data_IF_199779937283
#
_entry.id   IF_199779937283
#
_cell.length_a   1.000
_cell.length_b   1.000
_cell.length_c   1.000
_cell.angle_alpha   90.00
_cell.angle_beta   90.00
_cell.angle_gamma   90.00
#
_symmetry.space_group_name_H-M   'P 1'
#
loop_
_entity.id
_entity.type
_entity.pdbx_description
1 polymer ?
#
# COMPACT_ATOMS: atom_id res chain seq x y z
N UNK A 1 0.70 5.76 -11.11
CA UNK A 1 1.13 6.57 -11.43
C UNK A 1 2.26 5.65 -10.96
N UNK A 2 3.59 5.82 -11.92
CA UNK A 2 4.64 5.39 -11.44
C UNK A 2 5.06 4.39 -12.73
N UNK A 3 5.45 2.97 -11.89
CA UNK A 3 5.70 1.83 -12.93
C UNK A 3 4.47 1.42 -14.31
N UNK A 4 5.05 1.30 -15.42
CA UNK A 4 4.02 1.48 -16.93
C UNK A 4 3.46 0.19 -16.63
N UNK A 5 4.15 -1.10 -15.97
CA UNK A 5 3.56 -2.32 -15.93
C UNK A 5 1.69 -2.29 -15.61
N UNK A 6 1.80 -1.35 -14.55
CA UNK A 6 0.00 -1.19 -14.40
C UNK A 6 -0.68 -1.28 -15.87
N UNK A 7 0.08 -0.01 -16.38
CA UNK A 7 -1.09 0.01 -17.59
C UNK A 7 -1.52 -0.81 -18.40
N UNK A 8 -0.05 -1.91 -18.41
CA UNK A 8 -0.02 -3.04 -19.61
C UNK A 8 -0.44 -4.25 -19.04
N UNK A 9 -1.11 -4.25 -17.85
CA UNK A 9 -1.08 -5.26 -16.75
C UNK A 9 -2.76 -4.90 -17.10
N UNK A 10 -3.79 -4.09 -16.76
CA UNK A 10 -4.64 -3.55 -16.71
C UNK A 10 -5.28 -2.41 -17.61
N UNK A 11 -5.17 -2.36 -19.16
CA UNK A 11 -5.79 -1.38 -20.16
C UNK A 11 -7.00 -1.17 -19.70
N UNK A 12 -7.23 0.07 -19.79
CA UNK A 12 -8.38 0.67 -19.23
C UNK A 12 -9.28 0.71 -18.15
N UNK A 13 -8.41 0.67 -17.04
CA UNK A 13 -8.71 0.43 -15.84
C UNK A 13 -8.76 1.66 -14.54
N UNK A 14 -7.88 2.36 -15.36
CA UNK A 14 -7.60 4.16 -14.44
C UNK A 14 -8.94 4.63 -15.20
N UNK A 15 -9.08 5.90 -14.43
CA UNK A 15 -9.40 7.09 -14.76
C UNK A 15 -8.56 7.84 -15.58
N UNK A 16 -7.65 8.21 -14.55
CA UNK A 16 -6.03 8.76 -14.90
C UNK A 16 -4.96 8.21 -14.51
N UNK A 17 -4.07 8.35 -14.99
CA UNK A 17 -2.57 7.32 -14.89
C UNK A 17 -1.50 8.05 -15.73
N UNK A 18 -0.34 8.32 -15.33
CA UNK A 18 0.88 9.19 -15.45
C UNK A 18 2.35 7.67 -15.20
N UNK A 19 2.17 7.37 -16.31
CA UNK A 19 3.39 6.23 -16.59
C UNK A 19 4.77 6.44 -16.65
N UNK A 20 5.60 5.52 -16.18
CA UNK A 20 7.14 5.88 -16.66
C UNK A 20 7.64 4.53 -16.81
N UNK A 21 8.78 4.30 -17.46
CA UNK A 21 9.69 2.70 -18.10
C UNK A 21 9.95 2.49 -16.82
N UNK A 22 10.14 1.54 -16.46
CA UNK A 22 10.43 0.65 -15.36
C UNK A 22 11.91 -0.25 -15.38
N UNK A 23 11.76 -0.94 -16.52
CA UNK A 23 12.91 -1.57 -17.18
C UNK A 23 14.51 -1.05 -16.61
N UNK A 24 14.93 -0.23 -16.63
CA UNK A 24 16.10 0.56 -16.71
C UNK A 24 16.44 0.87 -15.20
N UNK A 25 17.68 -0.73 -14.59
CA UNK A 25 17.66 -0.29 -13.43
C UNK A 25 18.41 0.59 -13.07
N UNK A 26 19.05 1.19 -13.98
CA UNK A 26 20.35 2.21 -13.75
C UNK A 26 19.34 3.96 -13.75
N UNK A 27 18.25 3.76 -13.56
CA UNK A 27 17.42 5.37 -13.15
C UNK A 27 16.71 4.88 -12.37
N UNK A 28 17.24 5.82 -10.90
CA UNK A 28 16.78 5.53 -9.34
C UNK A 28 15.35 6.73 -8.97
N UNK A 29 15.40 7.51 -10.53
CA UNK A 29 14.67 9.16 -10.09
C UNK A 29 13.60 9.59 -10.78
N UNK A 30 13.46 8.65 -12.05
CA UNK A 30 12.33 9.18 -13.21
C UNK A 30 10.92 8.63 -12.59
N UNK A 31 11.19 7.52 -11.80
CA UNK A 31 9.65 7.12 -12.20
C UNK A 31 9.24 7.49 -10.26
N UNK A 32 10.03 7.65 -9.11
CA UNK A 32 9.81 8.71 -8.00
C UNK A 32 9.17 10.02 -7.99
N UNK A 33 10.26 10.59 -9.24
CA UNK A 33 10.16 11.91 -9.21
C UNK A 33 8.78 12.25 -9.58
N UNK A 34 8.57 11.05 -10.86
CA UNK A 34 6.77 11.38 -11.59
C UNK A 34 5.93 11.11 -10.61
N UNK A 35 5.79 9.96 -9.34
CA UNK A 35 5.29 9.90 -8.72
C UNK A 35 4.82 11.09 -7.89
N UNK A 36 5.98 11.60 -6.96
CA UNK A 36 6.31 13.17 -6.28
C UNK A 36 5.60 13.87 -6.78
N UNK A 37 5.75 14.29 -8.03
CA UNK A 37 5.07 15.79 -8.83
C UNK A 37 3.49 15.31 -8.96
N UNK A 38 2.92 14.22 -8.79
CA UNK A 38 1.72 13.35 -8.97
C UNK A 38 0.68 13.25 -8.00
N UNK A 39 1.28 12.46 -7.12
CA UNK A 39 0.80 11.94 -5.96
C UNK A 39 -0.62 12.97 -5.38
N UNK A 40 0.24 13.83 -4.55
CA UNK A 40 -0.26 15.08 -3.43
C UNK A 40 -1.22 15.67 -4.61
N UNK A 41 -1.05 16.17 -5.83
CA UNK A 41 -2.02 16.76 -6.10
C UNK A 41 -3.32 16.05 -6.90
N UNK A 42 -3.09 14.56 -6.78
CA UNK A 42 -3.88 13.87 -6.92
C UNK A 42 -4.98 13.27 -6.34
N UNK A 43 -4.24 13.21 -4.64
CA UNK A 43 -4.92 13.17 -3.63
C UNK A 43 -5.93 14.47 -3.04
N UNK A 44 -5.77 15.71 -3.05
CA UNK A 44 -6.85 16.57 -2.99
C UNK A 44 -7.74 16.91 -3.53
N UNK A 45 -8.03 16.03 -4.85
CA UNK A 45 -8.87 15.41 -5.54
C UNK A 45 -10.13 15.25 -4.89
N UNK A 46 -11.57 14.95 -5.42
CA UNK A 46 -12.70 14.57 -4.82
C UNK A 46 -13.34 13.28 -5.96
N UNK A 47 -12.32 13.30 -7.02
CA UNK A 47 -12.78 12.53 -7.73
C UNK A 47 -12.22 10.51 -7.91
N UNK A 48 -11.86 10.03 -7.16
CA UNK A 48 -11.24 8.82 -6.78
C UNK A 48 -11.47 8.29 -6.27
N UNK A 49 -11.26 6.26 -5.48
CA UNK A 49 -11.44 6.00 -4.45
C UNK A 49 -10.58 5.41 -4.42
N UNK A 50 -9.40 4.97 -5.30
CA UNK A 50 -8.28 4.35 -4.94
C UNK A 50 -6.85 5.15 -5.85
N UNK A 51 -6.00 5.25 -5.36
CA UNK A 51 -5.02 5.85 -5.85
C UNK A 51 -3.86 4.81 -5.94
N UNK A 52 -2.99 4.30 -6.70
CA UNK A 52 -1.76 3.65 -6.83
C UNK A 52 -0.77 4.18 -7.04
N UNK A 53 0.55 4.53 -6.34
CA UNK A 53 2.14 4.88 -6.72
C UNK A 53 2.81 4.08 -6.54
N UNK A 54 3.25 3.94 -7.48
CA UNK A 54 3.91 2.59 -7.62
C UNK A 54 5.99 3.39 -8.03
N UNK A 55 6.70 3.40 -6.78
CA UNK A 55 8.12 4.08 -6.62
C UNK A 55 9.05 2.61 -7.11
N UNK A 56 10.50 2.81 -7.48
CA UNK A 56 11.09 2.01 -7.96
C UNK A 56 12.65 1.94 -7.67
N UNK A 57 12.90 3.65 -7.03
CA UNK A 57 14.23 3.68 -7.25
C UNK A 57 14.90 3.39 -5.87
N UNK A 58 14.33 2.80 -4.80
CA UNK A 58 14.49 1.89 -3.60
C UNK A 58 15.24 0.52 -4.38
N UNK A 59 14.29 -0.61 -4.55
CA UNK A 59 14.20 -1.83 -5.42
C UNK A 59 15.98 -1.56 -6.56
N UNK A 60 15.95 -0.76 -7.51
CA UNK A 60 17.02 -0.53 -8.30
C UNK A 60 18.21 0.04 -7.81
N UNK A 61 18.07 0.79 -6.26
CA UNK A 61 19.43 1.08 -6.21
C UNK A 61 20.13 0.03 -5.27
N UNK A 62 18.69 -1.07 -4.86
CA UNK A 62 19.06 -2.50 -4.29
C UNK A 62 20.29 -3.18 -5.25
N UNK A 63 19.46 -3.41 -6.81
CA UNK A 63 20.64 -4.02 -7.88
C UNK A 63 21.54 -3.13 -7.65
N UNK A 64 21.29 -2.29 -8.06
CA UNK A 64 22.88 -1.44 -8.50
C UNK A 64 23.74 -1.38 -7.67
N UNK A 65 23.57 -1.04 -6.75
CA UNK A 65 24.58 -0.87 -5.64
C UNK A 65 24.39 -1.27 -4.61
N UNK A 66 23.33 -2.28 -4.03
CA UNK A 66 23.61 -3.14 -2.56
C UNK A 66 22.85 -1.87 -1.66
N UNK A 67 22.00 -2.50 -0.35
CA UNK A 67 21.73 -2.08 0.80
C UNK A 67 22.36 -0.99 1.42
N UNK A 68 24.16 -0.89 1.62
CA UNK A 68 24.55 -0.56 2.46
C UNK A 68 25.48 0.46 1.53
N UNK A 69 25.39 1.00 0.33
CA UNK A 69 25.37 2.11 -0.72
C UNK A 69 25.11 3.35 0.04
N UNK A 70 26.15 4.94 0.12
CA UNK A 70 24.99 5.66 0.07
C UNK A 70 23.42 5.78 -0.78
N UNK A 71 23.98 5.63 -1.54
CA UNK A 71 22.66 5.82 -2.31
C UNK A 71 21.64 5.08 -1.94
N UNK A 72 21.40 4.48 -1.23
CA UNK A 72 20.31 3.68 -0.98
C UNK A 72 19.73 4.87 0.42
N UNK A 73 20.86 5.12 1.18
CA UNK A 73 20.38 5.87 2.45
C UNK A 73 19.99 7.57 2.00
N UNK A 74 20.58 7.59 0.64
CA UNK A 74 19.60 9.01 -0.30
C UNK A 74 18.18 8.40 -0.45
N UNK A 75 18.11 7.26 -1.35
CA UNK A 75 16.61 6.94 -1.78
C UNK A 75 15.78 6.46 -0.80
N UNK A 76 16.13 6.44 0.56
CA UNK A 76 14.94 6.05 1.43
C UNK A 76 14.59 7.25 2.14
N UNK A 77 15.84 8.21 2.16
CA UNK A 77 15.17 9.47 2.82
C UNK A 77 14.24 10.21 1.56
N UNK A 78 14.72 9.78 0.55
CA UNK A 78 13.37 10.48 -0.63
C UNK A 78 12.40 10.05 -0.56
N UNK A 79 12.19 8.37 -0.50
CA UNK A 79 10.83 8.00 0.26
C UNK A 79 9.98 7.96 1.28
N UNK A 80 10.90 8.36 2.21
CA UNK A 80 10.32 8.64 3.49
C UNK A 80 9.74 10.55 3.19
N UNK A 81 10.72 11.46 2.88
CA UNK A 81 10.09 12.76 2.70
C UNK A 81 8.16 12.39 1.72
N UNK A 82 8.66 11.72 0.49
CA UNK A 82 7.58 11.42 0.09
C UNK A 82 6.47 10.94 1.08
N UNK A 83 6.48 10.17 1.89
CA UNK A 83 5.40 9.52 2.96
C UNK A 83 4.69 10.38 3.40
N UNK A 84 5.98 11.68 4.02
CA UNK A 84 5.82 12.71 4.47
C UNK A 84 4.81 13.43 4.26
N UNK A 85 4.94 13.99 3.13
CA UNK A 85 3.74 14.70 2.07
C UNK A 85 3.11 14.09 1.84
N UNK A 86 2.93 12.89 1.85
CA UNK A 86 1.25 12.35 1.87
C UNK A 86 0.31 12.44 3.41
N UNK A 87 1.40 11.63 4.28
CA UNK A 87 0.64 12.01 5.67
C UNK A 87 0.04 13.44 5.98
N UNK A 88 0.79 14.62 5.58
CA UNK A 88 0.57 15.51 5.55
C UNK A 88 -0.73 16.38 4.76
N UNK A 89 -1.03 15.87 3.71
CA UNK A 89 -2.08 15.80 2.47
C UNK A 89 -3.36 15.12 3.03
N UNK A 90 -3.25 13.72 3.53
CA UNK A 90 -4.22 12.80 3.69
C UNK A 90 -5.51 13.36 4.43
N UNK A 91 -6.81 13.41 4.09
CA UNK A 91 -7.34 13.40 4.75
C UNK A 91 -8.14 12.21 5.60
N UNK A 92 -9.36 12.45 6.54
CA UNK A 92 -9.81 11.74 7.46
C UNK A 92 -10.51 10.29 6.97
N UNK A 93 -11.04 10.27 5.69
CA UNK A 93 -11.45 9.33 5.15
C UNK A 93 -10.53 8.64 4.56
N UNK A 94 -9.37 8.71 4.30
CA UNK A 94 -8.62 8.03 3.88
C UNK A 94 -7.43 6.72 4.33
N UNK A 95 -6.85 5.78 3.95
CA UNK A 95 -6.56 4.86 4.73
C UNK A 95 -5.06 4.80 3.74
N UNK A 96 -4.16 5.20 4.05
CA UNK A 96 -2.85 5.16 3.41
C UNK A 96 -2.16 3.85 3.83
N UNK A 97 -1.73 2.67 3.26
CA UNK A 97 -1.14 1.89 2.56
C UNK A 97 0.03 2.03 2.00
N UNK A 98 1.12 1.91 2.58
CA UNK A 98 2.73 2.09 2.36
C UNK A 98 3.00 0.35 2.86
N UNK A 99 3.55 -0.32 1.34
CA UNK A 99 3.92 -1.65 1.60
C UNK A 99 4.96 -2.22 0.14
N UNK A 100 6.23 -3.04 0.75
CA UNK A 100 7.19 -3.59 -0.35
C UNK A 100 6.54 -4.90 -0.83
N UNK A 101 6.78 -5.79 -2.04
CA UNK A 101 6.71 -6.42 -2.76
C UNK A 101 7.41 -7.83 -2.13
N UNK A 102 8.41 -7.45 -1.83
CA UNK A 102 9.50 -7.97 -1.58
C UNK A 102 10.51 -7.54 -1.11
N UNK A 103 11.45 -8.14 -0.16
CA UNK A 103 13.07 -7.86 0.33
C UNK A 103 13.95 -8.01 -0.41
N UNK A 104 15.20 -7.85 -0.56
CA UNK A 104 16.52 -8.02 -1.10
C UNK A 104 17.78 -8.72 -0.55
N UNK A 105 17.94 -9.79 -1.53
CA UNK A 105 19.23 -9.99 -0.64
C UNK A 105 20.71 -9.33 -0.43
N UNK A 106 21.90 -9.56 0.09
CA UNK A 106 22.91 -8.32 0.16
C UNK A 106 23.83 -8.57 -1.25
N UNK A 107 23.97 -9.25 -2.06
CA UNK A 107 24.07 -8.91 -3.41
C UNK A 107 23.63 -8.11 -4.36
N UNK A 108 22.15 -7.98 -4.00
CA UNK A 108 20.76 -6.85 -4.72
C UNK A 108 20.26 -8.15 -5.77
N UNK A 109 20.10 -8.82 -5.16
CA UNK A 109 19.20 -10.19 -6.05
C UNK A 109 18.15 -10.22 -5.39
N UNK A 110 16.77 -10.98 -5.78
CA UNK A 110 15.92 -10.99 -5.34
C UNK A 110 14.86 -12.03 -5.74
N UNK A 111 13.78 -12.86 -5.62
CA UNK A 111 13.08 -13.31 -6.33
C UNK A 111 13.27 -14.98 -5.48
N UNK A 112 13.96 -15.46 -4.96
CA UNK A 112 14.05 -16.45 -3.76
C UNK A 112 12.85 -16.49 -2.83
N UNK A 113 13.49 -17.38 -1.88
CA UNK A 113 12.45 -17.85 -0.90
C UNK A 113 13.30 -17.76 0.41
N UNK A 114 14.15 -17.00 0.76
CA UNK A 114 14.65 -16.94 1.81
C UNK A 114 14.28 -15.28 2.30
N UNK A 115 14.62 -15.58 4.11
CA UNK A 115 13.39 -13.95 4.94
C UNK A 115 14.18 -12.98 4.16
N UNK A 116 14.97 -12.83 3.40
CA UNK A 116 15.87 -11.07 2.98
C UNK A 116 14.57 -11.02 2.31
N UNK A 117 14.29 -11.80 1.46
CA UNK A 117 13.91 -11.86 0.15
C UNK A 117 12.33 -11.82 0.01
N UNK A 118 11.74 -12.43 1.01
CA UNK A 118 10.23 -12.77 1.25
C UNK A 118 10.04 -11.90 2.82
N UNK A 119 10.94 -11.16 3.33
CA UNK A 119 10.25 -10.16 4.53
C UNK A 119 9.91 -8.66 3.69
N UNK A 120 9.47 -8.01 3.86
CA UNK A 120 8.72 -6.73 3.34
C UNK A 120 8.14 -5.77 4.35
N UNK A 121 8.46 -4.52 4.33
CA UNK A 121 7.57 -3.54 5.36
C UNK A 121 6.44 -3.64 4.50
N UNK A 122 5.09 -3.23 5.91
CA UNK A 122 3.60 -2.78 5.83
C UNK A 122 3.69 -1.89 6.71
N UNK A 123 3.49 -0.45 6.74
CA UNK A 123 2.72 0.54 6.80
C UNK A 123 1.49 0.92 6.74
N UNK A 124 0.14 0.76 7.52
CA UNK A 124 -0.77 1.25 7.21
C UNK A 124 -0.98 2.52 8.64
N UNK A 125 -1.64 3.61 8.30
CA UNK A 125 -1.77 5.01 8.38
C UNK A 125 -3.19 5.30 8.14
N UNK A 126 -4.17 5.83 8.93
CA UNK A 126 -5.13 6.43 8.62
C UNK A 126 -5.49 7.58 10.00
N UNK A 127 -6.12 8.96 9.57
CA UNK A 127 -6.55 10.01 10.47
C UNK A 127 -7.90 9.74 11.50
N UNK A 128 -8.77 8.91 10.43
CA UNK A 128 -9.42 7.96 11.09
C UNK A 128 -9.07 6.73 12.48
N UNK A 129 -9.62 7.33 13.70
CA UNK A 129 -9.15 6.64 14.77
C UNK A 129 -9.88 5.60 15.24
N UNK A 130 -11.42 5.40 14.64
CA UNK A 130 -12.11 4.27 14.73
C UNK A 130 -11.39 3.01 14.12
N UNK A 131 -11.25 3.47 12.14
CA UNK A 131 -10.69 2.75 11.77
C UNK A 131 -9.08 2.25 12.17
N UNK A 132 -8.39 3.03 13.04
CA UNK A 132 -7.33 2.83 13.25
C UNK A 132 -7.35 1.69 14.26
N UNK A 133 -8.08 1.93 15.41
CA UNK A 133 -8.80 0.81 16.02
C UNK A 133 -8.85 -0.91 15.57
N UNK A 134 -9.55 -0.97 14.89
CA UNK A 134 -9.46 -2.17 14.21
C UNK A 134 -8.41 -2.76 13.42
N UNK A 135 -7.06 -2.12 13.02
CA UNK A 135 -6.23 -2.57 12.60
C UNK A 135 -5.27 -3.59 13.46
N UNK A 136 -4.87 -4.97 13.43
CA UNK A 136 -4.13 -5.37 13.97
C UNK A 136 -2.57 -5.02 14.85
N UNK A 137 -2.38 -5.30 15.87
CA UNK A 137 -1.45 -4.57 16.07
C UNK A 137 -0.07 -5.69 16.39
N UNK A 138 0.02 -6.97 15.19
CA UNK A 138 0.90 -7.52 15.66
C UNK A 138 1.84 -6.72 14.71
N UNK A 139 3.21 -7.73 15.00
CA UNK A 139 4.31 -6.94 14.27
C UNK A 139 4.80 -7.40 13.07
N UNK A 140 3.94 -8.69 12.35
CA UNK A 140 4.23 -9.71 11.68
C UNK A 140 2.65 -9.74 10.96
N UNK A 141 3.29 -9.94 9.63
CA UNK A 141 1.16 -10.52 8.97
C UNK A 141 1.89 -10.57 7.92
N UNK A 142 1.07 -11.71 7.08
CA UNK A 142 1.22 -12.14 5.64
C UNK A 142 1.10 -11.08 4.23
N UNK A 143 1.52 -11.01 3.30
CA UNK A 143 1.54 -10.52 2.41
C UNK A 143 -0.21 -10.68 1.71
N UNK A 144 -0.41 -11.89 1.82
CA UNK A 144 -1.69 -12.17 1.40
C UNK A 144 -3.05 -12.04 1.93
N UNK A 145 -2.83 -11.56 3.26
CA UNK A 145 -3.79 -11.11 4.02
C UNK A 145 -4.43 -9.31 3.73
N UNK A 146 -3.23 -9.04 2.83
CA UNK A 146 -3.58 -7.16 2.15
C UNK A 146 -4.97 -7.57 0.96
N UNK A 147 -5.27 -8.52 0.30
CA UNK A 147 -6.18 -8.41 -0.31
C UNK A 147 -7.84 -8.38 0.14
N UNK A 148 -7.85 -9.45 1.33
CA UNK A 148 -9.31 -9.54 2.16
C UNK A 148 -9.22 -8.29 2.83
N UNK A 149 -7.96 -7.85 3.76
CA UNK A 149 -8.66 -6.55 4.03
C UNK A 149 -8.60 -5.05 3.13
N UNK A 150 -7.77 -4.92 2.40
CA UNK A 150 -8.33 -3.86 1.31
C UNK A 150 -9.52 -3.84 0.65
N UNK A 151 -10.06 -5.20 0.65
CA UNK A 151 -11.64 -5.73 -0.32
C UNK A 151 -12.58 -4.73 0.95
N UNK A 152 -12.48 -5.22 2.08
CA UNK A 152 -13.29 -4.77 3.42
C UNK A 152 -13.47 -3.22 3.62
N UNK A 153 -11.82 -2.99 3.19
CA UNK A 153 -11.84 -1.39 3.84
C UNK A 153 -12.72 -0.66 2.54
N UNK A 154 -12.41 -0.94 1.17
CA UNK A 154 -13.00 -0.32 0.16
C UNK A 154 -15.09 -0.40 0.03
N UNK A 155 -15.08 -1.46 1.06
CA UNK A 155 -16.59 -2.05 0.77
C UNK A 155 -17.01 -3.10 -0.43
N UNK A 156 -16.03 -3.27 -1.30
CA UNK A 156 -16.04 -4.63 -2.26
C UNK A 156 -16.16 -6.22 -1.74
N UNK A 157 -16.72 -6.91 -3.01
CA UNK A 157 -16.35 -8.62 -2.32
C UNK A 157 -14.84 -9.06 -1.99
N UNK A 158 -14.58 -9.94 -0.96
CA UNK A 158 -13.27 -10.26 -1.19
C UNK A 158 -13.00 -11.37 -2.15
N UNK A 159 -11.79 -11.14 -3.05
CA UNK A 159 -11.84 -12.00 -4.58
C UNK A 159 -11.88 -13.50 -4.15
N UNK A 160 -12.38 -14.35 -4.75
CA UNK A 160 -12.78 -15.69 -4.52
C UNK A 160 -11.69 -16.47 -4.37
N UNK A 161 -10.28 -16.24 -5.08
CA UNK A 161 -9.27 -16.43 -4.65
C UNK A 161 -8.20 -16.25 -3.65
N UNK A 162 -8.64 -15.09 -3.01
CA UNK A 162 -8.01 -14.90 -1.35
C UNK A 162 -7.98 -16.24 -0.66
N UNK A 163 -6.46 -16.26 -0.08
CA UNK A 163 -6.25 -17.52 0.48
C UNK A 163 -5.58 -16.57 2.18
N UNK A 164 -5.14 -15.53 2.18
CA UNK A 164 -5.03 -14.89 3.32
C UNK A 164 -6.39 -14.47 4.69
N UNK A 165 -6.01 -13.86 5.63
CA UNK A 165 -7.25 -13.41 6.47
C UNK A 165 -6.94 -12.07 6.57
N UNK A 166 -7.76 -11.12 7.25
CA UNK A 166 -8.14 -9.86 7.59
C UNK A 166 -6.88 -9.37 8.06
N UNK A 167 -6.47 -7.96 8.36
CA UNK A 167 -5.72 -7.48 9.39
C UNK A 167 -7.00 -6.65 10.15
N UNK A 168 -8.14 -6.25 9.89
CA UNK A 168 -9.05 -6.00 10.56
C UNK A 168 -9.47 -6.79 12.24
N UNK A 169 -9.59 -6.53 13.21
CA UNK A 169 -9.82 -6.83 14.42
C UNK A 169 -11.14 -6.35 14.89
N UNK A 170 -12.09 -7.07 14.56
CA UNK A 170 -13.52 -7.17 15.00
C UNK A 170 -13.61 -8.25 16.46
N UNK A 171 -13.08 -7.16 17.71
CA UNK A 171 -13.40 -7.52 18.99
C UNK A 171 -13.87 -6.71 19.59
N UNK A 172 -14.98 -5.68 20.17
CA UNK A 172 -15.11 -4.82 20.87
C UNK A 172 -14.90 -5.07 21.78
N UNK A 173 -13.40 -3.92 22.32
CA UNK A 173 -13.25 -3.99 24.31
C UNK A 173 -14.43 -3.11 24.58
N UNK A 174 -15.24 -3.92 25.42
CA UNK A 174 -16.60 -3.21 25.92
C UNK A 174 -17.10 -2.38 25.67
N UNK A 175 -18.25 -2.80 25.19
CA UNK A 175 -19.54 -1.97 24.33
C UNK A 175 -20.40 -0.75 25.37
N UNK A 176 -19.65 0.28 25.26
CA UNK A 176 -20.91 1.37 25.70
C UNK A 176 -21.58 2.29 24.67
N UNK A 177 -21.01 2.05 23.53
CA UNK A 177 -21.31 2.89 21.95
C UNK A 177 -21.96 1.81 21.13
N UNK A 178 -22.95 1.05 20.84
CA UNK A 178 -23.52 0.05 20.55
C UNK A 178 -23.34 0.64 18.41
N UNK A 179 -24.09 2.22 18.55
CA UNK A 179 -24.25 2.18 17.53
C UNK A 179 -23.36 2.26 15.93
N UNK A 180 -21.84 2.79 16.80
CA UNK A 180 -20.65 2.87 15.81
C UNK A 180 -20.50 1.21 15.42
N UNK A 181 -20.46 0.43 16.38
CA UNK A 181 -20.20 -1.27 16.04
C UNK A 181 -21.09 -2.10 15.13
N UNK A 182 -22.44 -1.22 15.46
CA UNK A 182 -23.35 -2.00 14.46
C UNK A 182 -23.44 -1.43 13.02
N UNK A 183 -22.79 -0.21 12.55
CA UNK A 183 -22.57 0.30 11.76
C UNK A 183 -21.38 -0.31 10.43
N UNK A 184 -20.58 -0.44 11.19
CA UNK A 184 -19.17 -1.12 10.51
C UNK A 184 -19.34 -2.93 10.34
N UNK A 185 -20.25 -3.66 11.83
CA UNK A 185 -20.60 -4.73 11.62
C UNK A 185 -21.47 -5.32 10.66
N UNK A 186 -22.54 -4.14 10.92
CA UNK A 186 -23.13 -4.63 9.50
C UNK A 186 -22.99 -4.70 8.27
N UNK A 187 -22.33 -3.30 8.33
CA UNK A 187 -21.63 -3.44 6.68
C UNK A 187 -20.83 -5.32 6.36
N UNK A 188 -19.75 -5.42 6.81
CA UNK A 188 -19.49 -6.74 6.60
C UNK A 188 -20.27 -7.92 6.89
N UNK A 189 -21.07 -8.24 7.43
CA UNK A 189 -22.28 -8.87 7.79
C UNK A 189 -23.08 -9.08 6.39
N UNK A 190 -23.52 -7.79 5.89
CA UNK A 190 -24.84 -7.56 4.84
C UNK A 190 -23.89 -7.91 3.50
N UNK A 191 -22.81 -7.51 2.98
CA UNK A 191 -22.13 -7.54 2.04
C UNK A 191 -21.66 -9.35 1.63
N UNK A 192 -21.44 -9.89 2.75
CA UNK A 192 -21.54 -11.26 2.27
C UNK A 192 -22.36 -12.40 2.44
N UNK A 193 -23.96 -11.96 2.97
CA UNK A 193 -24.91 -12.73 2.38
C UNK A 193 -25.78 -12.44 1.51
N UNK A 194 -25.97 -12.67 0.43
CA UNK A 194 -27.02 -13.12 -0.38
C UNK A 194 -26.98 -14.69 -0.24
N UNK A 195 -28.17 -15.10 -0.66
CA UNK A 195 -28.92 -16.51 -0.61
C UNK A 195 -28.58 -17.38 -1.93
#
# INVERSE_FOLDING_TARGET
MGDDTWANLYPKRFARFYPYPSFNVWDLDTVDRGVKAHLVPEMVRDDWDVIVAHTLGVDHCGHRYGARHPEMARKLKETNALIEDVVAALDDRTVLFVMGDHGMTESGDHGGETEKEVSAALLVYTRNRDVSSLLTTKSTVHQVDFAPTFAQIVGVPIPFSSIGTTLLTNVPADVDDLESARALTSLIVWTNVEQ
#
